data_IF_964545464080
#
_entry.id   IF_964545464080
#
_cell.length_a   1.000
_cell.length_b   1.000
_cell.length_c   1.000
_cell.angle_alpha   90.00
_cell.angle_beta   90.00
_cell.angle_gamma   90.00
#
_symmetry.space_group_name_H-M   'P 1'
#
loop_
_entity.id
_entity.type
_entity.pdbx_description
1 polymer ?
#
# COMPACT_ATOMS: atom_id res chain seq x y z
N UNK A 1 25.21 -10.59 20.87
CA UNK A 1 23.77 -10.26 19.83
C UNK A 1 23.25 -9.40 21.28
N UNK A 2 22.68 -8.84 20.71
CA UNK A 2 21.27 -8.03 21.74
C UNK A 2 19.92 -8.03 20.73
N UNK A 3 18.91 -8.58 21.30
CA UNK A 3 17.40 -9.02 20.81
C UNK A 3 16.21 -7.85 21.59
N UNK A 4 15.59 -6.95 20.65
CA UNK A 4 14.87 -5.72 20.45
C UNK A 4 13.23 -6.72 20.20
N UNK A 5 12.34 -6.50 20.79
CA UNK A 5 10.66 -6.39 20.42
C UNK A 5 10.09 -5.35 20.09
N UNK A 6 9.41 -5.51 19.55
CA UNK A 6 8.86 -3.89 19.22
C UNK A 6 7.21 -4.90 19.10
N UNK A 7 6.02 -3.89 17.80
CA UNK A 7 4.97 -4.19 17.72
C UNK A 7 4.96 -5.09 16.49
N UNK A 8 4.76 -6.35 16.53
CA UNK A 8 4.74 -7.21 15.29
C UNK A 8 6.46 -7.41 14.27
N UNK A 9 7.36 -7.23 15.66
CA UNK A 9 8.67 -7.45 14.65
C UNK A 9 9.64 -7.60 16.31
N UNK A 10 11.22 -8.50 15.70
CA UNK A 10 11.87 -8.75 16.30
C UNK A 10 13.37 -7.97 15.96
N UNK A 11 13.89 -7.54 16.55
CA UNK A 11 15.44 -7.30 15.60
C UNK A 11 16.46 -7.50 16.67
N UNK A 12 17.78 -8.31 15.88
CA UNK A 12 18.51 -8.56 16.57
C UNK A 12 19.97 -7.74 16.08
N UNK A 13 20.88 -7.05 16.81
CA UNK A 13 21.55 -6.37 16.64
C UNK A 13 23.18 -7.26 17.04
N UNK A 14 24.02 -7.28 16.45
CA UNK A 14 24.95 -8.16 16.48
C UNK A 14 26.11 -7.74 15.21
N UNK A 15 27.46 -7.12 16.04
CA UNK A 15 28.90 -7.06 15.21
C UNK A 15 27.99 -5.79 14.36
N UNK A 16 27.59 -5.01 14.85
CA UNK A 16 27.10 -3.49 13.76
C UNK A 16 26.27 -4.22 12.82
N UNK A 17 25.34 -5.32 12.59
CA UNK A 17 24.77 -5.87 11.31
C UNK A 17 23.45 -5.85 12.44
N UNK A 18 22.14 -4.96 11.56
CA UNK A 18 21.14 -5.38 12.32
C UNK A 18 20.15 -6.31 11.35
N UNK A 19 19.57 -7.07 11.91
CA UNK A 19 18.65 -7.99 10.97
C UNK A 19 17.25 -7.56 12.10
N UNK A 20 16.23 -7.30 11.09
CA UNK A 20 14.57 -7.32 11.46
C UNK A 20 14.10 -8.70 11.07
N UNK A 21 12.86 -8.87 11.83
CA UNK A 21 12.28 -9.82 11.70
C UNK A 21 10.48 -9.39 11.75
N UNK A 22 9.57 -9.38 11.04
CA UNK A 22 8.65 -8.70 10.73
C UNK A 22 7.42 -10.47 11.12
N UNK A 23 7.31 -10.44 12.19
CA UNK A 23 6.09 -11.82 13.05
C UNK A 23 4.94 -11.32 12.64
N UNK A 24 4.43 -10.11 12.28
CA UNK A 24 2.70 -9.62 12.10
C UNK A 24 1.90 -10.17 10.74
N UNK A 25 0.80 -10.33 11.16
CA UNK A 25 0.18 -10.86 10.03
C UNK A 25 -0.36 -10.36 8.76
N UNK A 26 0.68 -9.07 8.74
CA UNK A 26 1.35 -8.42 6.94
C UNK A 26 2.27 -7.95 7.06
N UNK A 27 2.68 -7.82 6.03
CA UNK A 27 4.74 -7.55 5.78
C UNK A 27 4.73 -5.79 5.81
N UNK A 28 3.65 -5.34 6.13
CA UNK A 28 3.04 -4.11 6.01
C UNK A 28 4.14 -2.90 5.49
N UNK A 29 4.53 -1.60 6.07
CA UNK A 29 5.15 -0.58 5.87
C UNK A 29 6.27 -0.85 6.24
N UNK A 30 7.14 -2.23 6.01
CA UNK A 30 8.28 -2.33 6.12
C UNK A 30 8.91 -3.35 4.68
N UNK A 31 7.91 -3.54 3.94
CA UNK A 31 8.26 -4.05 2.29
C UNK A 31 9.07 -5.72 2.57
N UNK A 32 9.63 -5.91 3.67
CA UNK A 32 10.43 -7.41 3.28
C UNK A 32 9.45 -7.84 5.30
N UNK A 33 9.65 -9.57 4.92
CA UNK A 33 9.41 -10.11 6.40
C UNK A 33 10.48 -10.68 7.16
N UNK A 34 11.88 -10.07 6.20
CA UNK A 34 13.18 -10.04 6.88
C UNK A 34 14.15 -8.74 6.82
N UNK A 35 14.39 -8.28 6.82
CA UNK A 35 15.46 -7.66 6.73
C UNK A 35 16.98 -7.33 7.13
N UNK A 36 18.06 -7.11 6.56
CA UNK A 36 19.37 -6.83 7.19
C UNK A 36 20.09 -6.56 6.33
N UNK A 37 20.78 -5.48 7.45
CA UNK A 37 22.00 -4.62 6.93
C UNK A 37 23.05 -4.06 7.55
N UNK A 38 23.98 -3.74 7.45
CA UNK A 38 24.95 -3.17 8.27
C UNK A 38 24.43 -2.22 8.57
N UNK A 39 25.12 -1.50 9.57
CA UNK A 39 24.19 -0.36 10.27
C UNK A 39 25.13 1.33 9.47
N UNK A 40 26.58 0.61 9.15
CA UNK A 40 26.88 1.83 8.18
C UNK A 40 26.05 1.69 6.97
N UNK A 41 25.63 1.41 6.37
CA UNK A 41 24.69 1.57 5.44
C UNK A 41 23.28 2.58 5.74
N UNK A 42 23.20 2.67 6.82
CA UNK A 42 22.18 3.70 6.95
C UNK A 42 22.28 5.15 6.27
N UNK A 43 21.61 5.73 5.74
CA UNK A 43 21.24 7.18 5.74
C UNK A 43 20.40 7.71 5.98
N UNK A 44 19.57 7.59 6.91
CA UNK A 44 18.70 8.35 7.76
C UNK A 44 18.24 7.81 8.52
N UNK A 45 17.59 8.25 9.63
CA UNK A 45 16.89 7.64 10.65
C UNK A 45 15.99 8.65 11.35
N UNK A 46 15.12 8.22 11.90
CA UNK A 46 13.75 8.92 12.83
C UNK A 46 13.23 7.71 13.95
N UNK A 47 13.20 8.85 14.79
CA UNK A 47 12.51 8.21 16.08
C UNK A 47 11.63 8.90 16.46
N UNK A 48 9.79 8.43 16.48
CA UNK A 48 8.80 8.90 17.13
C UNK A 48 8.01 8.12 18.18
N UNK A 49 8.00 8.90 19.37
CA UNK A 49 7.54 8.72 20.47
C UNK A 49 6.03 8.16 19.83
N UNK A 50 5.23 7.32 20.45
CA UNK A 50 4.17 6.32 21.00
C UNK A 50 3.51 7.69 22.08
N UNK A 51 2.14 8.02 21.20
CA UNK A 51 1.07 8.60 21.79
C UNK A 51 0.10 7.87 22.24
N UNK A 52 -1.39 8.76 23.10
CA UNK A 52 -2.40 7.99 23.07
C UNK A 52 -2.79 7.47 22.56
N UNK A 53 -3.16 7.77 21.04
CA UNK A 53 -3.66 7.46 19.56
C UNK A 53 -2.95 6.55 18.54
N UNK A 54 -1.65 6.50 18.71
CA UNK A 54 -0.52 5.93 17.85
C UNK A 54 0.57 5.20 18.37
N UNK A 55 1.03 4.42 17.99
CA UNK A 55 1.79 3.43 18.51
C UNK A 55 3.46 4.12 18.23
N UNK A 56 4.32 3.83 18.47
CA UNK A 56 5.58 4.99 18.64
C UNK A 56 6.10 4.20 17.20
N UNK A 57 7.70 4.97 16.47
CA UNK A 57 8.26 3.78 15.17
C UNK A 57 9.41 4.76 15.61
N UNK A 58 10.60 3.35 14.92
CA UNK A 58 12.07 3.57 14.08
C UNK A 58 11.32 3.69 13.01
N UNK A 59 12.42 4.92 12.21
CA UNK A 59 11.96 4.52 10.83
C UNK A 59 13.78 4.53 10.36
N UNK A 60 14.32 3.91 9.65
CA UNK A 60 15.54 3.73 8.97
C UNK A 60 15.67 3.42 7.77
N UNK A 61 16.37 4.39 7.11
CA UNK A 61 16.52 4.25 5.29
C UNK A 61 18.24 3.51 5.25
N UNK A 62 18.01 3.05 4.03
CA UNK A 62 19.45 2.74 3.38
C UNK A 62 19.23 2.64 1.87
N UNK A 63 20.16 2.54 0.96
CA UNK A 63 20.67 3.27 -0.34
C UNK A 63 19.37 2.36 -1.02
N UNK A 64 19.06 1.16 -0.62
CA UNK A 64 18.22 -0.07 -0.52
C UNK A 64 16.78 0.37 -0.68
N UNK A 65 16.46 0.89 0.62
CA UNK A 65 14.94 1.56 0.88
C UNK A 65 14.96 1.67 2.91
N UNK A 66 13.39 1.90 2.96
CA UNK A 66 12.85 2.35 4.04
C UNK A 66 12.47 1.34 5.09
N UNK A 67 13.16 0.60 6.41
CA UNK A 67 12.24 0.28 6.93
C UNK A 67 11.25 0.74 8.39
N UNK A 68 10.29 0.70 8.43
CA UNK A 68 9.94 1.62 9.52
C UNK A 68 9.09 0.35 11.06
N UNK A 69 9.92 0.43 11.83
CA UNK A 69 9.68 -0.55 13.51
C UNK A 69 8.70 0.20 13.98
N UNK A 70 7.63 0.15 14.25
CA UNK A 70 6.72 0.21 15.13
C UNK A 70 6.69 -0.90 16.61
N UNK A 71 6.55 0.25 17.27
CA UNK A 71 6.03 -0.18 19.17
C UNK A 71 5.41 0.46 19.59
N UNK A 72 5.25 -0.51 20.79
CA UNK A 72 3.65 -0.01 21.54
C UNK A 72 4.62 0.87 23.14
N UNK A 73 4.06 1.45 23.79
CA UNK A 73 4.24 3.03 24.82
C UNK A 73 5.15 1.93 26.01
N UNK A 74 4.50 0.36 26.48
CA UNK A 74 5.39 -0.73 27.18
C UNK A 74 6.86 -0.73 26.30
N UNK A 75 7.20 -0.94 25.30
CA UNK A 75 8.28 -1.36 24.89
C UNK A 75 9.23 -0.67 24.47
N UNK A 76 9.05 0.73 24.79
CA UNK A 76 9.43 2.05 24.85
C UNK A 76 11.22 2.27 25.09
N UNK A 77 11.65 1.70 25.94
CA UNK A 77 13.09 2.01 26.20
C UNK A 77 13.49 0.63 25.76
N UNK A 78 13.38 -0.12 25.57
CA UNK A 78 13.93 -1.52 24.70
C UNK A 78 14.24 -1.12 23.23
N UNK A 79 13.10 -0.24 22.78
CA UNK A 79 13.69 0.24 21.10
C UNK A 79 14.44 1.89 21.08
N UNK A 80 14.56 2.34 22.46
CA UNK A 80 14.95 3.76 22.39
C UNK A 80 16.76 3.01 22.35
N UNK A 81 16.63 2.32 23.62
CA UNK A 81 18.24 1.63 23.37
C UNK A 81 18.51 0.96 21.88
N UNK A 82 17.90 0.37 20.88
CA UNK A 82 18.14 -0.02 19.96
C UNK A 82 18.66 1.20 19.10
N UNK A 83 17.89 2.48 19.17
CA UNK A 83 18.14 3.63 17.92
C UNK A 83 19.28 4.07 18.79
N UNK A 84 20.06 4.31 20.05
CA UNK A 84 21.18 4.69 20.25
C UNK A 84 22.57 4.12 20.35
N UNK A 85 22.25 2.63 19.81
CA UNK A 85 23.48 1.92 19.56
C UNK A 85 23.31 1.98 17.88
N UNK A 86 22.81 2.19 17.59
CA UNK A 86 22.65 2.75 16.16
C UNK A 86 22.73 4.01 15.76
N UNK A 87 22.85 4.89 16.09
CA UNK A 87 23.07 6.30 16.43
C UNK A 87 24.88 6.28 16.91
N UNK A 88 25.08 5.55 17.63
CA UNK A 88 26.47 5.09 18.24
C UNK A 88 27.58 4.84 16.66
N UNK A 89 26.99 3.53 15.92
CA UNK A 89 27.93 3.19 15.12
C UNK A 89 27.31 3.41 13.42
N UNK A 90 26.26 4.28 13.14
CA UNK A 90 26.10 5.23 12.35
C UNK A 90 25.51 7.21 12.27
N UNK A 91 26.49 7.59 13.25
CA UNK A 91 26.42 8.91 13.26
C UNK A 91 26.13 9.66 12.20
N UNK A 92 26.40 9.44 11.28
CA UNK A 92 26.24 10.50 9.66
C UNK A 92 24.64 9.95 9.40
N UNK A 93 23.88 8.96 9.58
CA UNK A 93 22.68 8.55 9.36
C UNK A 93 21.84 9.92 10.29
N UNK A 94 22.01 10.14 11.64
CA UNK A 94 21.23 11.05 13.26
C UNK A 94 21.42 12.16 12.23
N UNK A 95 20.37 12.63 12.72
CA UNK A 95 19.63 14.45 12.25
C UNK A 95 18.79 14.28 10.90
N UNK A 96 19.66 13.33 9.50
CA UNK A 96 18.91 13.02 8.62
C UNK A 96 17.27 12.31 8.51
N UNK A 97 16.55 13.06 7.57
CA UNK A 97 15.35 12.58 7.48
C UNK A 97 15.22 11.44 6.70
N UNK A 98 14.49 9.89 7.18
CA UNK A 98 14.61 8.93 6.40
C UNK A 98 13.76 9.11 4.72
N UNK A 99 14.32 8.63 3.96
CA UNK A 99 13.92 9.10 2.31
C UNK A 99 13.85 7.55 1.50
N UNK A 100 13.11 7.69 0.34
CA UNK A 100 12.93 6.22 -0.26
C UNK A 100 11.30 5.67 -0.31
N UNK A 101 11.78 4.47 -0.69
CA UNK A 101 10.61 3.33 -1.06
C UNK A 101 10.69 2.61 0.03
N UNK A 102 9.35 1.68 0.30
CA UNK A 102 10.00 0.60 1.40
C UNK A 102 10.18 -0.54 0.17
N UNK A 103 11.31 -1.25 0.59
CA UNK A 103 12.00 -2.37 -0.03
C UNK A 103 10.74 -3.94 -0.16
N UNK A 104 10.17 -4.19 -1.43
CA UNK A 104 9.57 -5.41 -1.34
C UNK A 104 10.44 -6.22 -1.30
N UNK A 105 10.58 -7.49 -0.97
CA UNK A 105 11.43 -8.87 -0.94
C UNK A 105 11.00 -9.45 -2.47
N UNK A 106 12.13 -9.19 -3.10
CA UNK A 106 12.84 -9.61 -4.24
C UNK A 106 13.19 -11.18 -4.85
N UNK A 107 11.75 -11.63 -5.01
CA UNK A 107 11.56 -12.71 -6.20
C UNK A 107 10.61 -12.71 -7.04
N UNK A 108 9.72 -11.51 -7.19
CA UNK A 108 9.12 -11.53 -7.91
C UNK A 108 8.59 -10.17 -8.70
N UNK A 109 9.80 -9.44 -8.56
CA UNK A 109 10.09 -8.11 -9.45
C UNK A 109 10.24 -7.81 -11.00
N UNK A 110 10.09 -8.99 -11.24
CA UNK A 110 9.69 -8.39 -12.95
C UNK A 110 8.19 -8.54 -13.54
N UNK A 111 7.39 -8.45 -12.77
CA UNK A 111 5.92 -7.66 -13.26
C UNK A 111 5.80 -6.61 -12.16
N UNK A 112 5.56 -5.66 -12.74
CA UNK A 112 4.78 -4.30 -11.69
C UNK A 112 5.52 -3.28 -11.81
N UNK A 113 6.17 -3.10 -12.76
CA UNK A 113 6.34 -0.96 -12.88
C UNK A 113 5.21 -0.74 -12.93
N UNK A 114 4.92 0.55 -11.91
CA UNK A 114 3.84 1.57 -12.11
C UNK A 114 4.05 1.96 -13.46
N UNK A 115 3.12 1.84 -14.44
CA UNK A 115 3.07 2.40 -16.12
C UNK A 115 3.92 3.45 -15.94
N UNK A 116 4.97 3.46 -16.55
CA UNK A 116 5.48 4.67 -17.24
C UNK A 116 4.42 5.43 -17.76
N UNK A 117 3.91 6.40 -17.86
CA UNK A 117 3.19 7.58 -18.55
C UNK A 117 2.98 7.49 -19.78
N UNK A 118 2.34 6.16 -20.75
CA UNK A 118 2.12 6.35 -21.79
C UNK A 118 0.45 7.14 -21.78
N UNK A 119 0.01 7.26 -22.84
CA UNK A 119 -1.71 7.28 -22.56
C UNK A 119 -2.14 6.01 -22.88
N UNK A 120 -2.37 5.29 -21.72
CA UNK A 120 -3.47 4.25 -21.36
C UNK A 120 -4.55 4.95 -22.15
N UNK A 121 -5.41 3.49 -23.23
CA UNK A 121 -6.52 3.32 -23.67
C UNK A 121 -7.54 3.45 -22.39
N UNK A 122 -8.46 4.14 -22.09
CA UNK A 122 -9.07 4.12 -21.81
C UNK A 122 -10.55 3.47 -21.97
N UNK A 123 -10.98 1.88 -21.30
CA UNK A 123 -12.69 1.31 -21.46
C UNK A 123 -13.39 1.60 -20.58
N UNK A 124 -14.69 2.93 -20.73
CA UNK A 124 -15.47 2.78 -19.94
C UNK A 124 -16.19 1.78 -20.20
N UNK A 125 -16.69 1.38 -18.44
CA UNK A 125 -17.54 0.25 -18.18
C UNK A 125 -19.34 0.60 -18.62
N UNK A 126 -19.75 -0.01 -18.97
CA UNK A 126 -21.31 0.05 -18.60
C UNK A 126 -21.78 0.03 -16.97
N UNK A 127 -22.58 0.75 -16.72
CA UNK A 127 -23.17 0.92 -15.24
C UNK A 127 -24.65 -0.10 -15.30
N UNK A 128 -24.49 -0.68 -14.58
CA UNK A 128 -25.75 -1.79 -14.28
C UNK A 128 -26.15 -2.08 -12.75
N UNK A 129 -25.37 -1.52 -11.53
CA UNK A 129 -25.29 -1.52 -10.71
C UNK A 129 -24.76 -0.77 -9.79
N UNK A 130 -25.11 -0.55 -7.97
CA UNK A 130 -24.11 0.35 -7.29
C UNK A 130 -23.42 -0.63 -6.64
N UNK A 131 -22.27 -0.45 -5.97
CA UNK A 131 -21.55 -1.16 -5.08
C UNK A 131 -21.13 0.06 -3.85
N UNK A 132 -20.63 -0.22 -2.88
CA UNK A 132 -20.40 0.45 -2.03
C UNK A 132 -18.49 0.34 -1.26
N UNK A 133 -17.39 1.03 -1.77
CA UNK A 133 -15.80 1.01 -1.30
C UNK A 133 -16.01 0.40 -0.45
N UNK A 134 -14.84 -0.04 -0.51
CA UNK A 134 -14.60 -1.06 0.80
C UNK A 134 -12.91 -0.70 1.34
N UNK A 135 -12.97 -0.23 2.72
CA UNK A 135 -11.68 0.47 2.94
C UNK A 135 -11.53 1.64 3.21
N UNK A 136 -12.82 2.34 2.63
CA UNK A 136 -12.43 4.00 3.07
C UNK A 136 -12.32 4.36 4.20
N UNK A 137 -12.91 3.49 4.92
CA UNK A 137 -12.25 4.68 6.55
C UNK A 137 -11.00 4.54 6.24
N UNK A 138 -9.92 3.63 5.90
CA UNK A 138 -8.31 3.89 5.62
C UNK A 138 -7.78 4.70 4.94
N UNK A 139 -8.60 5.71 4.29
CA UNK A 139 -8.46 6.03 2.72
C UNK A 139 -9.54 7.93 2.93
N UNK A 140 -9.48 8.22 4.30
CA UNK A 140 -9.85 9.51 4.12
C UNK A 140 -9.51 10.44 4.00
N UNK A 141 -8.01 10.30 3.91
CA UNK A 141 -7.26 11.67 3.72
C UNK A 141 -7.41 11.85 2.22
N UNK A 142 -7.74 10.87 1.26
CA UNK A 142 -7.56 10.69 0.11
C UNK A 142 -8.88 10.84 -0.90
N UNK A 143 -10.02 10.78 -0.13
CA UNK A 143 -11.09 10.83 -0.02
C UNK A 143 -11.49 12.38 -0.03
N UNK A 144 -10.98 13.15 1.05
CA UNK A 144 -10.86 14.81 0.95
C UNK A 144 -10.35 15.42 0.19
N UNK A 145 -8.97 14.62 -0.64
CA UNK A 145 -8.03 15.73 -1.23
C UNK A 145 -8.83 15.56 -3.04
N UNK A 146 -9.60 14.19 -3.20
CA UNK A 146 -10.38 14.13 -4.59
C UNK A 146 -12.10 14.94 -4.52
N UNK A 147 -12.35 15.24 -3.40
CA UNK A 147 -13.45 15.77 -2.84
C UNK A 147 -15.00 14.83 -3.30
N UNK A 148 -16.10 15.78 -2.90
CA UNK A 148 -17.35 14.84 -3.12
C UNK A 148 -18.06 15.23 -4.32
N UNK A 149 -18.57 14.46 -4.97
CA UNK A 149 -19.40 14.75 -6.40
C UNK A 149 -19.60 13.16 -7.25
N UNK A 150 -19.68 13.30 -8.69
CA UNK A 150 -19.12 12.53 -9.57
C UNK A 150 -17.72 11.96 -10.06
N UNK A 151 -17.33 10.77 -10.04
CA UNK A 151 -15.67 10.95 -10.66
C UNK A 151 -15.88 9.61 -11.57
N UNK A 152 -14.89 9.19 -11.85
CA UNK A 152 -14.24 8.30 -12.86
C UNK A 152 -13.27 7.89 -11.80
N UNK A 153 -13.75 6.31 -11.79
CA UNK A 153 -12.48 5.35 -11.10
C UNK A 153 -11.75 4.64 -12.20
N UNK A 154 -10.52 4.45 -11.92
CA UNK A 154 -9.84 2.97 -12.66
C UNK A 154 -9.08 2.05 -11.57
N UNK A 155 -10.02 0.77 -12.36
CA UNK A 155 -9.86 -0.55 -11.69
C UNK A 155 -8.50 -0.98 -11.68
N UNK A 156 -7.89 -1.06 -10.94
CA UNK A 156 -6.63 -1.85 -10.31
C UNK A 156 -6.77 -3.10 -10.06
N UNK A 157 -5.92 -4.14 -10.93
CA UNK A 157 -6.46 -6.00 -10.06
C UNK A 157 -4.99 -5.58 -8.86
N UNK A 158 -5.10 -5.84 -7.78
CA UNK A 158 -3.90 -6.23 -7.13
C UNK A 158 -3.50 -7.22 -6.83
N UNK A 159 -2.50 -7.51 -7.64
CA UNK A 159 -1.77 -9.36 -7.50
C UNK A 159 -1.00 -9.44 -6.32
N UNK A 160 -0.75 -8.70 -5.79
CA UNK A 160 -0.01 -9.30 -4.37
C UNK A 160 -0.69 -8.36 -3.37
N UNK A 161 -1.93 -8.69 -3.10
CA UNK A 161 -3.02 -8.19 -1.93
C UNK A 161 -2.69 -9.36 -0.70
N UNK A 162 -2.41 -9.60 0.34
CA UNK A 162 -2.33 -9.85 1.50
C UNK A 162 -3.66 -10.27 1.89
N UNK A 163 -4.62 -9.45 1.58
CA UNK A 163 -5.93 -10.74 2.51
C UNK A 163 -6.79 -10.60 1.29
N UNK A 164 -7.01 -10.45 0.20
CA UNK A 164 -7.67 -10.91 -0.86
C UNK A 164 -6.91 -11.25 -2.31
N UNK A 165 -6.86 -12.43 -2.90
CA UNK A 165 -5.90 -12.53 -3.76
C UNK A 165 -6.81 -12.18 -5.06
N UNK A 166 -8.06 -11.80 -5.22
CA UNK A 166 -8.89 -11.11 -6.30
C UNK A 166 -9.19 -9.37 -5.79
N UNK A 167 -8.70 -8.86 -5.09
CA UNK A 167 -8.51 -7.44 -4.70
C UNK A 167 -8.35 -6.83 -6.01
N UNK A 168 -9.55 -6.03 -5.80
CA UNK A 168 -9.96 -4.42 -6.92
C UNK A 168 -9.64 -3.31 -6.32
N UNK A 169 -8.46 -2.81 -6.71
CA UNK A 169 -8.70 -1.30 -6.00
C UNK A 169 -9.59 -0.01 -7.10
N UNK A 170 -9.90 0.28 -6.48
CA UNK A 170 -10.78 2.01 -6.83
C UNK A 170 -10.31 2.90 -6.68
N UNK A 171 -9.43 3.72 -8.27
CA UNK A 171 -8.45 4.82 -7.91
C UNK A 171 -9.17 6.01 -8.74
N UNK A 172 -9.40 7.15 -8.07
CA UNK A 172 -10.07 8.13 -8.20
C UNK A 172 -8.79 9.05 -9.11
N UNK A 173 -8.71 9.76 -10.61
CA UNK A 173 -7.94 10.53 -10.98
C UNK A 173 -8.32 11.99 -10.24
N UNK A 174 -7.44 12.69 -9.49
CA UNK A 174 -7.12 14.22 -9.33
C UNK A 174 -5.77 14.73 -10.22
N UNK A 175 -5.90 16.11 -10.87
CA UNK A 175 -4.54 16.92 -11.07
C UNK A 175 -3.67 15.71 -11.42
N UNK A 176 -3.89 15.10 -12.28
CA UNK A 176 -2.77 13.89 -13.03
C UNK A 176 -2.38 12.87 -11.69
N UNK A 177 -3.06 12.50 -10.66
CA UNK A 177 -2.41 11.90 -9.91
C UNK A 177 -3.74 10.79 -9.44
N UNK A 178 -3.36 9.72 -9.28
CA UNK A 178 -4.32 8.21 -8.92
C UNK A 178 -4.19 8.38 -7.26
N UNK A 179 -5.23 8.90 -6.84
CA UNK A 179 -5.85 8.04 -5.44
C UNK A 179 -6.62 7.11 -5.00
N UNK A 180 -6.21 6.10 -4.72
CA UNK A 180 -6.37 5.03 -4.18
C UNK A 180 -7.81 5.21 -3.11
N UNK A 181 -8.99 4.86 -3.30
CA UNK A 181 -10.11 5.73 -2.92
C UNK A 181 -10.93 3.92 -1.52
N UNK A 182 -11.18 3.39 -2.21
CA UNK A 182 -11.07 2.09 -1.78
C UNK A 182 -10.97 0.46 -3.03
N UNK A 183 -11.61 -0.89 -2.10
CA UNK A 183 -11.92 -1.83 -2.93
C UNK A 183 -12.71 -2.36 -3.31
N UNK A 184 -13.18 -3.20 -4.29
CA UNK A 184 -14.44 -3.75 -4.48
C UNK A 184 -14.66 -5.12 -3.16
N UNK A 185 -15.93 -5.13 -2.91
CA UNK A 185 -15.86 -6.17 -1.97
C UNK A 185 -15.45 -7.15 -2.29
N UNK A 186 -14.52 -7.90 -1.53
CA UNK A 186 -14.11 -9.68 -1.26
C UNK A 186 -15.24 -10.40 -1.63
N UNK A 187 -14.69 -11.71 -1.82
CA UNK A 187 -14.97 -13.07 -2.43
C UNK A 187 -16.61 -13.00 -2.94
N UNK A 188 -16.67 -11.73 -3.79
CA UNK A 188 -17.74 -11.66 -5.02
C UNK A 188 -17.13 -12.20 -6.07
N UNK A 189 -18.39 -12.57 -6.35
CA UNK A 189 -18.17 -13.42 -8.13
C UNK A 189 -17.79 -11.96 -8.97
N UNK A 190 -18.26 -11.26 -8.93
CA UNK A 190 -18.31 -10.29 -9.44
C UNK A 190 -16.88 -9.77 -9.89
N UNK A 191 -16.67 -9.22 -8.71
CA UNK A 191 -15.26 -8.53 -8.42
C UNK A 191 -13.55 -9.63 -8.50
N UNK A 192 -14.06 -10.95 -8.72
CA UNK A 192 -13.02 -11.81 -9.44
C UNK A 192 -13.08 -11.91 -11.02
N UNK A 193 -14.51 -11.66 -11.32
CA UNK A 193 -13.56 -11.13 -13.04
C UNK A 193 -13.86 -10.42 -13.80
N UNK A 194 -13.85 -8.95 -12.85
CA UNK A 194 -13.70 -7.94 -12.66
C UNK A 194 -11.85 -8.12 -12.52
N UNK A 195 -11.48 -8.59 -11.45
CA UNK A 195 -10.07 -8.35 -11.42
C UNK A 195 -9.39 -9.07 -12.49
N UNK A 196 -9.77 -10.15 -12.87
CA UNK A 196 -9.41 -11.36 -14.28
C UNK A 196 -9.39 -9.88 -15.27
N UNK A 197 -10.11 -9.62 -15.75
CA UNK A 197 -10.50 -8.26 -16.76
C UNK A 197 -9.37 -7.32 -16.35
N UNK A 198 -9.36 -6.95 -15.13
CA UNK A 198 -8.18 -5.63 -15.57
C UNK A 198 -7.00 -6.18 -15.39
N UNK A 199 -6.32 -7.24 -15.15
CA UNK A 199 -4.82 -7.86 -15.47
C UNK A 199 -5.23 -8.10 -17.17
N UNK A 200 -5.75 -8.61 -17.61
CA UNK A 200 -5.71 -8.72 -19.69
C UNK A 200 -6.09 -7.05 -20.33
N UNK A 201 -6.49 -6.51 -19.21
CA UNK A 201 -6.78 -4.86 -19.84
C UNK A 201 -5.60 -4.58 -19.70
N UNK A 202 -5.13 -4.66 -18.50
CA UNK A 202 -3.45 -3.91 -18.33
C UNK A 202 -2.49 -4.39 -19.28
N UNK A 203 -2.70 -5.94 -19.45
CA UNK A 203 -1.44 -6.51 -20.70
C UNK A 203 -1.45 -5.59 -22.06
N UNK A 204 -2.55 -5.23 -22.39
CA UNK A 204 -2.92 -4.07 -23.63
C UNK A 204 -2.50 -2.61 -23.46
N UNK A 205 -2.64 -2.43 -22.05
CA UNK A 205 -2.18 -0.90 -21.90
C UNK A 205 -3.52 -0.47 -21.89
N UNK A 206 -4.63 -0.92 -21.72
CA UNK A 206 -6.19 -0.23 -21.36
C UNK A 206 -6.48 -0.24 -20.00
N UNK A 207 -7.01 1.06 -19.44
CA UNK A 207 -7.07 1.02 -18.18
C UNK A 207 -8.55 0.50 -17.95
N UNK A 208 -9.77 0.28 -17.25
CA UNK A 208 -10.54 -0.33 -16.55
C UNK A 208 -11.13 0.69 -16.33
N UNK A 209 -11.83 1.53 -16.62
CA UNK A 209 -12.92 2.63 -16.00
C UNK A 209 -14.55 2.79 -15.49
N UNK A 210 -14.85 2.57 -14.61
CA UNK A 210 -16.42 2.75 -13.91
C UNK A 210 -16.59 4.38 -13.82
N UNK A 211 -17.86 4.85 -13.98
CA UNK A 211 -17.95 5.70 -12.69
C UNK A 211 -18.81 5.80 -11.81
N UNK A 212 -18.58 6.57 -10.51
CA UNK A 212 -19.25 6.38 -9.51
C UNK A 212 -19.69 8.13 -8.51
N UNK A 213 -19.50 8.01 -7.21
CA UNK A 213 -19.88 9.38 -6.35
C UNK A 213 -18.99 8.81 -5.05
N UNK A 214 -18.38 10.10 -4.90
CA UNK A 214 -18.05 10.18 -3.47
C UNK A 214 -18.94 11.26 -2.84
N UNK A 215 -19.28 11.00 -1.94
CA UNK A 215 -20.27 11.96 -0.66
C UNK A 215 -20.18 11.40 0.83
N UNK A 216 -20.77 12.48 1.41
CA UNK A 216 -20.80 12.07 2.95
C UNK A 216 -21.70 10.79 3.34
N UNK A 217 -21.14 10.40 4.58
CA UNK A 217 -21.74 9.40 5.06
C UNK A 217 -21.61 9.52 6.93
N UNK A 218 -22.36 9.14 7.81
CA UNK A 218 -22.18 9.18 9.21
C UNK A 218 -20.75 8.71 9.80
N UNK A 219 -20.12 8.29 9.42
CA UNK A 219 -18.75 7.54 9.43
C UNK A 219 -17.78 8.42 8.65
N UNK A 220 -17.79 9.04 7.99
CA UNK A 220 -16.90 10.10 6.83
C UNK A 220 -17.19 10.18 5.58
N UNK A 221 -15.90 10.36 4.87
CA UNK A 221 -16.60 10.75 3.17
C UNK A 221 -16.70 8.23 2.55
N UNK A 222 -17.49 8.01 1.66
CA UNK A 222 -17.82 7.25 1.18
C UNK A 222 -17.59 6.78 -0.04
N UNK A 223 -17.33 6.20 -0.76
CA UNK A 223 -17.93 5.88 -2.30
C UNK A 223 -18.48 4.84 -2.83
N UNK A 224 -19.74 5.36 -3.70
CA UNK A 224 -20.47 4.73 -4.18
C UNK A 224 -19.87 4.32 -6.20
N UNK A 225 -19.68 3.16 -6.29
CA UNK A 225 -19.34 2.54 -7.31
C UNK A 225 -19.91 1.74 -8.56
N UNK A 226 -19.94 2.48 -9.41
CA UNK A 226 -21.31 1.90 -10.64
C UNK A 226 -20.73 1.14 -11.37
N UNK A 227 -20.81 -0.41 -11.44
CA UNK A 227 -20.11 -1.48 -11.56
C UNK A 227 -21.15 -2.10 -12.91
N UNK A 228 -20.48 -2.27 -13.69
CA UNK A 228 -21.09 -3.35 -14.86
C UNK A 228 -21.50 -4.89 -14.24
N UNK A 229 -22.52 -5.34 -15.12
CA UNK A 229 -22.89 -6.65 -14.56
C UNK A 229 -22.31 -8.01 -15.15
N UNK A 230 -22.10 -8.77 -14.69
CA UNK A 230 -21.24 -10.53 -15.20
C UNK A 230 -21.20 -10.57 -16.07
N UNK A 231 -22.33 -10.46 -17.46
CA UNK A 231 -22.28 -10.43 -18.36
C UNK A 231 -21.70 -9.18 -19.44
N UNK A 232 -22.35 -8.05 -18.83
CA UNK A 232 -21.82 -6.93 -19.82
C UNK A 232 -19.70 -7.12 -19.24
N UNK A 233 -19.20 -7.43 -18.65
CA UNK A 233 -17.90 -7.94 -18.53
C UNK A 233 -17.42 -8.94 -19.02
N UNK A 234 -18.01 -9.82 -19.35
CA UNK A 234 -17.74 -10.91 -20.24
C UNK A 234 -17.46 -10.58 -21.82
N UNK A 235 -18.43 -9.42 -22.08
CA UNK A 235 -18.67 -9.11 -23.12
C UNK A 235 -17.29 -8.13 -23.52
N UNK A 236 -17.09 -7.24 -22.50
CA UNK A 236 -16.17 -6.69 -23.17
C UNK A 236 -14.80 -7.25 -22.73
N UNK A 237 -14.49 -8.22 -21.99
CA UNK A 237 -13.57 -9.03 -22.13
C UNK A 237 -13.06 -9.50 -23.53
N UNK A 238 -13.97 -10.43 -24.19
CA UNK A 238 -14.44 -11.33 -25.37
C UNK A 238 -14.07 -9.86 -26.30
N UNK A 239 -14.10 -8.55 -26.41
CA UNK A 239 -13.93 -7.19 -27.72
C UNK A 239 -12.67 -7.10 -27.19
N UNK A 240 -12.20 -6.79 -25.91
CA UNK A 240 -10.79 -6.43 -25.88
C UNK A 240 -9.62 -7.94 -26.38
N UNK A 241 -9.70 -9.01 -26.05
CA UNK A 241 -9.33 -9.53 -26.71
C UNK A 241 -9.28 -10.57 -28.25
N UNK A 242 -10.03 -9.83 -29.14
CA UNK A 242 -10.44 -10.31 -30.01
C UNK A 242 -9.63 -9.22 -31.39
#
# INVERSE_FOLDING_TARGET
MDIFNGYWWMATYENKVLKCEFNGPSVGAAGAKERTFPAAELVGMAFVLPTLMKNGSITLSTQRGITKLNFRKKDRLEVERLYNLLQGDAPHAFGVAPTGSYETSSSLAKLGKSPSAKPNTQLMMPNDGTTFARGVSYRQGNLERVGCGDHLFVLVAELNNEYDANAVGAHARKNGKDYLIGYLPSGDTKTKLLWQFCLDANETGTDVVISGEIRPYDSGLGADLHLPSSQQIKEAKAQLLS
#
